data_IF_132366748779
#
_entry.id   IF_132366748779
#
_cell.length_a   1.000
_cell.length_b   1.000
_cell.length_c   1.000
_cell.angle_alpha   90.00
_cell.angle_beta   90.00
_cell.angle_gamma   90.00
#
_symmetry.space_group_name_H-M   'P 1'
#
loop_
_entity.id
_entity.type
_entity.pdbx_description
1 polymer ?
#
# COMPACT_ATOMS: atom_id res chain seq x y z
N UNK A 1 -3.59 -11.20 -18.08
CA UNK A 1 -2.17 -10.59 -18.07
C UNK A 1 -1.94 -9.99 -17.07
N UNK A 2 -1.33 -10.13 -16.20
CA UNK A 2 -1.00 -8.85 -15.11
C UNK A 2 0.65 -8.41 -15.87
N UNK A 3 0.59 -6.97 -15.78
CA UNK A 3 1.53 -6.17 -15.78
C UNK A 3 2.81 -6.36 -15.68
N UNK A 4 4.41 -5.99 -16.36
CA UNK A 4 5.28 -6.40 -15.79
C UNK A 4 5.30 -5.89 -14.28
N UNK A 5 6.08 -6.36 -13.83
CA UNK A 5 5.96 -6.23 -12.73
C UNK A 5 7.85 -5.80 -12.32
N UNK A 6 8.02 -4.20 -11.96
CA UNK A 6 8.94 -3.70 -12.30
C UNK A 6 10.26 -4.36 -10.87
N UNK A 7 9.56 -5.10 -10.04
CA UNK A 7 10.54 -5.84 -9.10
C UNK A 7 11.16 -6.77 -9.41
N UNK A 8 10.96 -6.93 -10.58
CA UNK A 8 11.81 -8.41 -10.92
C UNK A 8 10.44 -9.93 -10.55
N UNK A 9 10.84 -10.85 -11.38
CA UNK A 9 10.34 -12.33 -11.61
C UNK A 9 10.40 -12.73 -10.43
N UNK A 10 11.28 -12.53 -9.78
CA UNK A 10 11.60 -13.15 -8.12
C UNK A 10 10.52 -12.93 -7.02
N UNK A 11 9.79 -11.64 -7.48
CA UNK A 11 8.31 -11.33 -6.64
C UNK A 11 7.49 -11.44 -6.89
N UNK A 12 6.72 -12.05 -8.01
CA UNK A 12 5.78 -12.12 -8.53
C UNK A 12 5.61 -13.84 -8.30
N UNK A 13 4.39 -14.48 -8.40
CA UNK A 13 3.49 -15.41 -7.91
C UNK A 13 2.00 -15.75 -8.46
N UNK A 14 2.23 -16.30 -9.21
CA UNK A 14 0.87 -16.72 -9.83
C UNK A 14 0.14 -17.56 -9.42
N UNK A 15 -1.33 -17.90 -9.36
CA UNK A 15 -2.07 -18.93 -8.96
C UNK A 15 -3.48 -18.85 -9.58
N UNK A 16 -4.02 -19.97 -9.32
CA UNK A 16 -5.72 -20.10 -10.39
C UNK A 16 -6.63 -20.52 -9.66
N UNK A 17 -7.44 -20.27 -9.29
CA UNK A 17 -9.17 -20.28 -8.37
C UNK A 17 -10.12 -20.67 -9.10
N UNK A 18 -11.32 -21.89 -8.18
CA UNK A 18 -12.78 -21.34 -9.02
C UNK A 18 -13.32 -20.73 -7.74
N UNK A 19 -12.41 -20.84 -6.66
CA UNK A 19 -13.35 -19.58 -5.76
C UNK A 19 -13.89 -17.92 -6.17
N UNK A 20 -14.96 -17.28 -5.49
CA UNK A 20 -14.71 -16.36 -6.28
C UNK A 20 -14.13 -14.95 -5.57
N UNK A 21 -13.75 -14.20 -6.23
CA UNK A 21 -12.76 -13.09 -5.43
C UNK A 21 -13.14 -12.24 -4.75
N UNK A 22 -14.39 -12.27 -3.92
CA UNK A 22 -14.96 -11.90 -2.60
C UNK A 22 -14.99 -12.82 -1.79
N UNK A 23 -15.03 -14.18 -1.81
CA UNK A 23 -14.37 -15.54 -0.99
C UNK A 23 -12.99 -15.67 -0.36
N UNK A 24 -12.07 -15.27 -1.47
CA UNK A 24 -10.60 -15.37 -1.38
C UNK A 24 -10.65 -13.79 -0.79
N UNK A 25 -11.19 -13.05 -0.89
CA UNK A 25 -10.60 -11.54 0.09
C UNK A 25 -11.46 -11.80 1.55
N UNK A 26 -12.23 -12.81 1.60
CA UNK A 26 -12.84 -12.83 2.80
C UNK A 26 -12.00 -14.14 3.73
N UNK A 27 -11.37 -14.93 3.18
CA UNK A 27 -10.71 -15.94 3.88
C UNK A 27 -9.74 -15.48 3.94
N UNK A 28 -8.65 -14.29 3.19
CA UNK A 28 -7.53 -14.03 3.35
C UNK A 28 -7.73 -13.22 4.85
N UNK A 29 -8.48 -11.82 5.06
CA UNK A 29 -8.81 -11.24 5.76
C UNK A 29 -8.96 -11.95 7.06
N UNK A 30 -10.01 -12.41 7.45
CA UNK A 30 -10.47 -13.49 8.16
C UNK A 30 -9.58 -14.43 8.80
N UNK A 31 -8.39 -15.02 7.73
CA UNK A 31 -7.64 -16.25 8.82
C UNK A 31 -6.47 -15.69 8.47
N UNK A 32 -5.90 -14.84 7.83
CA UNK A 32 -4.31 -14.57 7.49
C UNK A 32 -3.74 -13.26 7.58
N UNK A 33 -4.90 -11.92 7.92
CA UNK A 33 -4.44 -10.64 8.52
C UNK A 33 -4.24 -10.02 7.33
N UNK A 34 -4.59 -10.22 6.44
CA UNK A 34 -5.02 -9.51 5.21
C UNK A 34 -5.77 -8.19 5.50
N UNK A 35 -5.56 -6.74 4.88
CA UNK A 35 -6.58 -5.86 4.85
C UNK A 35 -7.89 -5.93 3.59
N UNK A 36 -8.97 -5.52 3.65
CA UNK A 36 -9.79 -6.27 2.52
C UNK A 36 -9.62 -4.96 1.50
N UNK A 37 -9.20 -4.99 0.32
CA UNK A 37 -9.07 -4.30 -0.77
C UNK A 37 -10.11 -3.74 -1.75
N UNK A 38 -10.70 -2.26 -2.09
CA UNK A 38 -11.76 -2.48 -2.70
C UNK A 38 -11.66 -2.57 -4.60
N UNK A 39 -10.99 -3.30 -4.76
CA UNK A 39 -10.84 -4.15 -5.79
C UNK A 39 -10.53 -2.67 -6.53
N UNK A 40 -9.64 -1.62 -6.28
CA UNK A 40 -9.00 -0.76 -6.98
C UNK A 40 -7.80 -1.60 -8.11
N UNK A 41 -7.55 -0.33 -8.84
CA UNK A 41 -6.17 -0.79 -9.94
C UNK A 41 -5.02 -0.05 -9.71
N UNK A 42 -4.10 -0.21 -9.37
CA UNK A 42 -3.17 0.72 -9.00
C UNK A 42 -2.24 0.86 -9.98
N UNK A 43 -1.99 0.14 -11.02
CA UNK A 43 -1.32 -0.20 -12.16
C UNK A 43 -2.02 0.18 -13.23
N UNK A 44 -3.25 0.23 -13.38
CA UNK A 44 -4.06 1.05 -14.07
C UNK A 44 -5.05 -0.06 -15.15
N UNK A 45 -6.21 0.35 -16.07
CA UNK A 45 -7.23 -0.44 -16.26
C UNK A 45 -6.64 -1.55 -16.75
N UNK A 46 -7.08 -2.68 -16.55
CA UNK A 46 -6.81 -4.53 -17.59
C UNK A 46 -5.86 -4.64 -16.72
N UNK A 47 -5.08 -4.41 -15.33
CA UNK A 47 -4.06 -4.81 -14.96
C UNK A 47 -4.43 -5.83 -13.53
N UNK A 48 -5.32 -5.72 -13.65
CA UNK A 48 -6.03 -6.68 -12.08
C UNK A 48 -6.15 -5.17 -11.31
N UNK A 49 -6.96 -6.25 -10.57
CA UNK A 49 -7.73 -4.86 -9.53
C UNK A 49 -7.16 -6.20 -8.49
N UNK A 50 -6.77 -5.14 -7.12
CA UNK A 50 -6.33 -5.36 -5.50
C UNK A 50 -7.43 -5.96 -4.61
N UNK A 51 -7.18 -7.28 -4.58
CA UNK A 51 -8.02 -8.56 -3.60
C UNK A 51 -8.25 -7.65 -2.18
N UNK A 52 -6.69 -7.89 -1.66
CA UNK A 52 -5.98 -7.33 -0.28
C UNK A 52 -4.77 -7.37 -0.39
N UNK A 53 -4.74 -6.64 0.68
CA UNK A 53 -3.27 -6.35 0.80
C UNK A 53 -2.90 -6.64 2.35
N UNK A 54 -1.26 -6.93 2.41
CA UNK A 54 -0.56 -7.29 3.68
C UNK A 54 0.90 -7.03 3.72
N UNK A 55 1.38 -6.44 4.88
CA UNK A 55 2.60 -5.85 4.92
C UNK A 55 3.19 -5.37 3.27
N UNK A 56 3.15 -4.78 2.88
CA UNK A 56 3.46 -4.14 1.29
C UNK A 56 3.64 -4.66 -0.19
N UNK A 57 2.67 -5.99 0.46
CA UNK A 57 2.37 -7.07 -0.53
C UNK A 57 0.94 -7.47 -0.35
N UNK A 58 0.21 -7.01 -2.12
CA UNK A 58 -0.84 -7.66 -2.72
C UNK A 58 -0.90 -8.69 -2.92
N UNK A 59 -2.66 -9.09 -3.13
CA UNK A 59 -3.20 -10.46 -3.98
C UNK A 59 -3.74 -9.59 -4.87
N UNK A 60 -3.84 -9.40 -6.22
CA UNK A 60 -4.63 -9.06 -7.08
C UNK A 60 -4.94 -10.17 -8.02
N UNK A 61 -6.45 -9.41 -8.39
CA UNK A 61 -7.38 -10.77 -9.70
C UNK A 61 -7.22 -10.15 -10.86
N UNK A 62 -6.83 -11.15 -11.96
CA UNK A 62 -7.20 -10.14 -13.26
C UNK A 62 -8.27 -9.79 -13.77
N UNK A 63 -9.30 -10.55 -13.37
CA UNK A 63 -10.70 -10.37 -13.99
C UNK A 63 -11.41 -11.37 -12.67
N UNK A 64 -12.41 -10.26 -12.19
CA UNK A 64 -13.49 -10.30 -10.74
C UNK A 64 -13.92 -11.06 -10.80
N UNK A 65 -15.03 -11.44 -11.94
CA UNK A 65 -16.10 -12.00 -12.30
C UNK A 65 -16.07 -13.30 -13.00
N UNK A 66 -14.82 -13.63 -13.48
CA UNK A 66 -14.21 -15.00 -14.14
C UNK A 66 -14.33 -16.18 -13.26
N UNK A 67 -15.13 -17.02 -14.13
CA UNK A 67 -15.13 -18.53 -13.65
C UNK A 67 -13.98 -19.29 -12.92
N UNK A 68 -12.69 -18.91 -13.77
CA UNK A 68 -11.94 -19.54 -12.71
C UNK A 68 -10.78 -18.14 -13.20
N UNK A 69 -10.11 -17.59 -11.51
CA UNK A 69 -9.60 -16.18 -11.28
C UNK A 69 -7.72 -16.88 -11.53
N UNK A 70 -7.65 -16.15 -12.24
CA UNK A 70 -5.66 -15.36 -12.26
C UNK A 70 -5.85 -14.59 -11.37
N UNK A 71 -4.95 -15.37 -10.75
CA UNK A 71 -4.59 -14.66 -8.83
C UNK A 71 -3.01 -14.12 -9.11
N UNK A 72 -2.74 -13.24 -8.01
CA UNK A 72 -1.24 -13.08 -8.10
C UNK A 72 -0.95 -12.27 -6.88
N UNK A 73 0.58 -12.92 -6.23
CA UNK A 73 0.69 -12.02 -5.19
C UNK A 73 2.04 -11.42 -5.72
N UNK A 74 2.30 -9.55 -5.45
CA UNK A 74 3.17 -9.13 -5.96
C UNK A 74 3.37 -8.15 -4.68
N UNK A 75 4.23 -7.49 -4.71
CA UNK A 75 4.67 -6.07 -3.59
C UNK A 75 3.69 -5.02 -4.38
N UNK A 76 3.61 -4.45 -3.43
CA UNK A 76 2.42 -3.02 -3.61
C UNK A 76 3.31 -1.95 -4.78
N UNK A 77 3.33 -1.11 -4.59
CA UNK A 77 3.65 0.66 -5.14
C UNK A 77 5.07 0.73 -4.83
N UNK A 78 4.95 0.82 -3.61
CA UNK A 78 5.83 1.30 -2.48
C UNK A 78 6.94 0.38 -2.33
N UNK A 79 7.12 -0.82 -2.19
CA UNK A 79 8.05 -1.80 -2.16
C UNK A 79 8.59 -2.13 -3.33
N UNK A 80 7.64 -2.34 -4.44
CA UNK A 80 7.99 -2.36 -5.58
C UNK A 80 8.84 -1.56 -5.94
N UNK A 81 8.86 -0.03 -5.98
CA UNK A 81 10.26 0.64 -5.85
C UNK A 81 11.04 0.77 -5.11
N UNK A 82 11.22 0.16 -3.78
CA UNK A 82 12.12 -0.27 -2.99
C UNK A 82 13.00 -1.26 -3.74
N UNK A 83 12.24 -2.32 -3.83
CA UNK A 83 12.92 -3.26 -3.99
C UNK A 83 13.53 -3.60 -5.85
N UNK A 84 13.11 -2.66 -6.86
CA UNK A 84 13.44 -2.44 -8.06
C UNK A 84 14.89 -1.72 -7.94
N UNK A 85 14.67 -0.50 -6.85
CA UNK A 85 15.79 0.13 -6.69
C UNK A 85 17.09 -0.50 -6.33
N UNK A 86 17.02 -1.85 -5.41
CA UNK A 86 17.98 -2.66 -4.99
C UNK A 86 18.47 -3.28 -5.89
N UNK A 87 17.52 -4.28 -6.65
CA UNK A 87 18.30 -5.23 -7.54
C UNK A 87 18.77 -4.33 -8.86
N UNK A 88 18.55 -3.04 -9.23
CA UNK A 88 18.78 -1.79 -10.25
C UNK A 88 20.02 -1.03 -9.73
N UNK A 89 20.85 -1.30 -8.49
CA UNK A 89 21.72 -0.55 -8.13
C UNK A 89 21.72 1.01 -7.76
N UNK A 90 20.20 1.14 -7.41
CA UNK A 90 19.31 2.62 -6.83
C UNK A 90 19.68 2.81 -5.67
N UNK A 91 20.29 1.59 -5.02
CA UNK A 91 19.84 1.44 -3.95
C UNK A 91 20.45 2.80 -2.79
N UNK A 92 21.60 3.67 -3.35
CA UNK A 92 22.01 4.42 -2.61
C UNK A 92 20.69 5.85 -2.75
N UNK A 93 19.52 5.53 -3.78
CA UNK A 93 19.02 6.90 -3.50
C UNK A 93 17.94 6.78 -2.64
N UNK A 94 17.76 6.05 -1.84
CA UNK A 94 17.51 5.79 -0.51
C UNK A 94 17.97 5.67 0.85
N UNK A 95 17.64 6.75 1.70
CA UNK A 95 18.62 6.85 2.93
C UNK A 95 17.84 6.18 3.42
N UNK A 96 18.93 5.75 4.98
CA UNK A 96 17.94 4.92 6.03
C UNK A 96 17.30 4.79 7.01
N UNK A 97 16.65 6.70 6.96
CA UNK A 97 15.81 7.24 7.07
C UNK A 97 14.44 6.85 6.78
N UNK A 98 15.07 7.05 5.41
CA UNK A 98 13.47 6.56 4.23
C UNK A 98 13.39 5.12 4.70
N UNK A 99 13.96 4.50 4.33
CA UNK A 99 13.89 2.73 4.18
C UNK A 99 12.95 2.62 5.82
N UNK A 100 13.48 3.40 6.74
CA UNK A 100 12.95 3.15 8.53
C UNK A 100 11.56 3.58 8.32
N UNK A 101 11.45 4.99 7.98
CA UNK A 101 10.07 5.28 7.57
C UNK A 101 9.22 5.14 6.86
N UNK A 102 9.33 4.36 5.87
CA UNK A 102 8.40 3.54 4.82
C UNK A 102 8.10 1.98 5.16
N UNK A 103 9.42 1.50 5.83
CA UNK A 103 9.16 -0.12 6.33
C UNK A 103 9.31 -0.43 7.40
N UNK A 104 9.83 0.72 8.35
CA UNK A 104 10.22 -0.05 10.28
C UNK A 104 11.45 -0.74 9.50
N UNK A 105 12.58 -1.05 8.83
CA UNK A 105 13.68 -1.48 8.76
C UNK A 105 14.40 -0.26 8.97
N UNK A 106 15.75 -0.98 9.62
CA UNK A 106 17.01 -0.11 10.16
C UNK A 106 18.04 0.20 8.37
N UNK A 107 17.96 -1.11 7.89
CA UNK A 107 18.86 -1.18 6.41
C UNK A 107 18.47 -1.62 5.19
N UNK A 108 18.53 -1.80 3.94
CA UNK A 108 18.35 -2.84 3.34
C UNK A 108 18.33 -4.41 3.28
N UNK A 109 19.65 -5.06 4.25
CA UNK A 109 19.55 -6.05 4.43
C UNK A 109 18.32 -6.84 5.15
N UNK A 110 18.08 -5.83 6.46
CA UNK A 110 16.71 -5.92 7.33
C UNK A 110 15.72 -6.14 6.26
N UNK A 111 15.77 -5.14 5.26
CA UNK A 111 14.11 -4.52 4.70
C UNK A 111 14.14 -6.08 3.63
N UNK A 112 15.22 -6.40 2.95
CA UNK A 112 15.10 -7.73 1.89
C UNK A 112 14.97 -8.77 2.35
N UNK A 113 15.30 -9.08 3.70
CA UNK A 113 14.69 -10.49 4.56
C UNK A 113 12.97 -10.36 5.09
N UNK A 114 13.31 -9.36 5.36
CA UNK A 114 11.51 -9.31 6.18
C UNK A 114 10.47 -9.02 4.87
N UNK A 115 10.88 -8.72 3.90
CA UNK A 115 10.26 -8.49 2.68
C UNK A 115 10.05 -10.27 2.03
N UNK A 116 11.24 -10.66 1.89
CA UNK A 116 11.09 -12.39 1.53
C UNK A 116 10.09 -12.85 2.01
N UNK A 117 10.10 -12.64 3.60
CA UNK A 117 9.56 -13.21 4.65
C UNK A 117 7.98 -12.66 4.43
N UNK A 118 7.53 -11.82 4.72
CA UNK A 118 6.32 -11.12 4.20
C UNK A 118 5.99 -11.90 2.59
N UNK A 119 6.43 -11.74 1.74
CA UNK A 119 5.98 -12.37 0.46
C UNK A 119 5.58 -13.90 0.31
N UNK A 120 6.75 -14.62 1.15
CA UNK A 120 6.23 -16.02 1.02
C UNK A 120 5.23 -16.61 1.76
N UNK A 121 5.21 -15.95 3.03
CA UNK A 121 3.56 -15.93 3.90
C UNK A 121 2.45 -15.57 3.32
N UNK A 122 2.68 -14.27 2.25
CA UNK A 122 1.47 -14.01 1.69
C UNK A 122 1.06 -15.04 0.55
N UNK A 123 2.08 -15.30 0.02
CA UNK A 123 2.23 -16.49 -0.67
C UNK A 123 1.39 -17.61 -0.46
N UNK A 124 1.50 -18.33 0.51
CA UNK A 124 1.28 -19.43 1.75
C UNK A 124 -0.22 -19.36 2.25
N UNK A 125 -0.30 -18.27 2.29
CA UNK A 125 -1.38 -17.64 2.64
C UNK A 125 -2.78 -18.09 2.04
N UNK A 126 -2.70 -17.24 0.48
CA UNK A 126 -3.50 -17.32 -0.63
C UNK A 126 -3.23 -18.75 -0.90
N UNK A 127 -2.33 -19.55 -1.06
CA UNK A 127 -2.76 -21.18 -1.76
C UNK A 127 -3.42 -22.01 -0.47
N UNK A 128 -3.51 -21.62 0.69
CA UNK A 128 -4.43 -22.29 1.60
C UNK A 128 -6.03 -21.58 1.35
N UNK A 129 -5.90 -20.46 1.58
CA UNK A 129 -7.40 -20.22 0.76
C UNK A 129 -7.56 -20.51 -0.45
N UNK A 130 -7.28 -20.81 -1.57
CA UNK A 130 -7.20 -21.54 -2.48
C UNK A 130 -7.65 -23.32 -2.20
N UNK A 131 -6.87 -23.21 -1.40
CA UNK A 131 -7.16 -25.30 -0.88
C UNK A 131 -8.01 -25.41 0.08
N UNK A 132 -8.31 -23.97 0.32
CA UNK A 132 -9.44 -24.33 1.76
C UNK A 132 -8.79 -25.21 2.68
N UNK A 133 -8.01 -25.03 3.03
CA UNK A 133 -6.85 -25.47 4.27
C UNK A 133 -6.61 -24.06 4.89
N UNK A 134 -7.29 -22.90 4.89
CA UNK A 134 -6.53 -21.91 5.72
C UNK A 134 -7.11 -21.88 6.94
N UNK A 135 -6.35 -21.91 8.21
CA UNK A 135 -6.92 -21.85 9.36
C UNK A 135 -6.56 -20.62 10.08
N UNK A 136 -8.08 -20.06 10.82
CA UNK A 136 -7.69 -18.93 11.47
C UNK A 136 -6.38 -18.83 12.59
N UNK A 137 -5.52 -17.66 12.82
CA UNK A 137 -4.40 -17.53 13.65
C UNK A 137 -5.09 -17.85 15.26
N UNK A 138 -4.49 -19.15 15.64
CA UNK A 138 -4.62 -19.64 16.82
C UNK A 138 -4.55 -18.13 17.87
N UNK A 139 -5.53 -18.30 18.44
CA UNK A 139 -5.53 -17.11 19.75
C UNK A 139 -4.07 -17.64 20.25
N UNK A 140 -3.26 -16.28 20.97
CA UNK A 140 -2.06 -16.26 21.65
C UNK A 140 -3.05 -17.13 22.68
N UNK A 141 -2.52 -17.79 23.24
CA UNK A 141 -3.34 -18.43 24.88
C UNK A 141 -2.80 -17.29 25.97
N UNK A 142 -3.84 -17.18 26.71
CA UNK A 142 -3.50 -16.35 27.54
C UNK A 142 -2.16 -16.59 28.80
N UNK A 143 -1.04 -15.76 28.16
CA UNK A 143 -0.09 -15.73 29.23
C UNK A 143 -0.50 -16.06 31.09
N UNK A 144 -0.24 -16.93 31.46
CA UNK A 144 -0.67 -17.53 33.28
C UNK A 144 0.11 -15.68 33.73
N UNK A 145 -0.35 -15.18 34.88
CA UNK A 145 -0.01 -14.38 35.35
C UNK A 145 1.35 -14.95 36.09
N UNK A 146 2.58 -14.03 35.43
CA UNK A 146 3.79 -14.97 36.01
C UNK A 146 3.52 -12.91 37.16
N UNK A 147 3.69 -13.63 38.69
CA UNK A 147 3.83 -13.28 39.81
C UNK A 147 5.10 -11.73 39.70
N UNK A 148 4.08 -10.33 39.81
CA UNK A 148 5.57 -9.74 40.10
C UNK A 148 6.72 -9.09 39.37
N UNK A 149 6.80 -8.25 38.66
CA UNK A 149 7.23 -6.98 38.60
C UNK A 149 6.76 -6.06 38.19
N UNK A 150 6.84 -4.95 39.00
CA UNK A 150 6.38 -3.33 39.55
C UNK A 150 5.79 -3.24 38.06
N UNK A 151 4.25 -2.72 38.47
CA UNK A 151 3.36 -1.67 37.72
C UNK A 151 4.43 -0.35 37.54
N UNK A 152 5.26 0.06 36.62
CA UNK A 152 4.87 1.42 36.10
C UNK A 152 4.12 1.69 35.43
N UNK A 153 3.21 2.52 36.29
CA UNK A 153 1.76 3.24 35.99
C UNK A 153 2.30 3.91 33.94
N UNK A 154 1.87 3.45 33.39
CA UNK A 154 1.23 4.00 32.07
C UNK A 154 0.24 5.10 32.25
N UNK A 155 0.64 5.97 32.17
CA UNK A 155 0.18 6.92 32.12
C UNK A 155 -1.18 6.95 31.29
N UNK A 156 -2.84 7.56 31.27
CA UNK A 156 -3.98 7.05 30.48
C UNK A 156 -3.13 7.98 29.25
N UNK A 157 -3.42 7.22 28.03
CA UNK A 157 -2.87 7.94 27.07
C UNK A 157 -4.20 8.87 26.48
N UNK A 158 -3.71 10.15 26.32
CA UNK A 158 -4.62 11.29 26.36
C UNK A 158 -5.39 11.30 25.15
N UNK A 159 -6.84 11.59 25.18
CA UNK A 159 -7.59 10.95 23.98
C UNK A 159 -6.77 12.45 22.84
N UNK A 160 -6.96 11.83 21.89
CA UNK A 160 -6.35 13.14 20.68
C UNK A 160 -7.44 14.28 20.48
N UNK A 161 -7.42 15.26 21.38
CA UNK A 161 -7.88 16.53 21.68
C UNK A 161 -7.25 16.91 19.88
N UNK A 162 -8.28 17.52 19.00
CA UNK A 162 -7.74 18.37 17.72
C UNK A 162 -7.54 19.37 18.77
N UNK A 163 -6.00 19.57 18.99
CA UNK A 163 -5.74 20.95 19.54
C UNK A 163 -5.02 21.44 17.75
N UNK A 164 -5.51 22.59 17.41
CA UNK A 164 -5.34 23.16 16.11
C UNK A 164 -4.05 23.61 15.78
N UNK A 165 -3.33 22.88 15.32
CA UNK A 165 -1.78 23.45 15.05
C UNK A 165 -2.00 24.90 14.51
N UNK A 166 -0.83 25.94 15.49
CA UNK A 166 -0.66 26.90 15.28
C UNK A 166 -0.62 27.10 13.78
N UNK A 167 -1.38 28.27 13.22
CA UNK A 167 -1.92 28.63 12.16
C UNK A 167 -0.61 28.06 10.70
N UNK A 168 -0.65 27.19 10.29
CA UNK A 168 0.57 26.92 9.37
C UNK A 168 0.35 28.00 7.56
N UNK A 169 -0.31 29.20 8.07
CA UNK A 169 -0.96 30.19 6.86
C UNK A 169 0.11 31.19 7.29
N UNK A 170 1.11 31.32 8.60
CA UNK A 170 2.34 32.27 8.24
C UNK A 170 3.71 31.56 8.04
N UNK A 171 4.00 30.69 6.56
CA UNK A 171 4.87 30.27 5.43
C UNK A 171 6.09 31.30 4.64
N UNK A 172 7.11 31.61 5.55
CA UNK A 172 7.75 32.80 4.35
C UNK A 172 8.62 32.32 3.08
N UNK A 173 8.08 30.80 3.02
CA UNK A 173 9.08 30.41 2.06
C UNK A 173 8.90 30.07 0.25
N UNK A 174 8.05 31.14 0.39
CA UNK A 174 7.65 31.75 -1.18
C UNK A 174 8.53 33.12 -1.46
N UNK A 175 9.62 33.30 -1.97
CA UNK A 175 9.55 34.59 -2.40
C UNK A 175 8.92 35.23 -3.04
N UNK A 176 9.10 36.89 -2.52
CA UNK A 176 7.59 37.97 -2.49
C UNK A 176 7.59 38.39 -4.01
N UNK A 177 8.23 37.57 -5.17
CA UNK A 177 8.00 37.74 -6.43
C UNK A 177 7.21 36.66 -7.32
N UNK A 178 6.62 35.63 -6.32
CA UNK A 178 6.29 34.85 -6.41
C UNK A 178 4.32 34.90 -6.18
N UNK A 179 3.73 36.28 -5.71
CA UNK A 179 2.81 36.73 -5.93
C UNK A 179 2.53 38.28 -7.44
N UNK A 180 2.54 38.08 -8.02
CA UNK A 180 1.96 38.60 -9.07
C UNK A 180 0.73 38.78 -9.29
N UNK A 181 0.03 40.21 -9.45
CA UNK A 181 -1.44 40.25 -9.12
C UNK A 181 -1.30 40.31 -10.67
N UNK A 182 -2.56 39.13 -11.17
CA UNK A 182 -2.98 39.86 -12.83
C UNK A 182 -3.73 40.91 -12.77
N UNK A 183 -3.19 41.60 -13.69
CA UNK A 183 -3.27 43.16 -14.04
C UNK A 183 -4.74 43.38 -13.81
N UNK A 184 -5.30 43.70 -12.94
CA UNK A 184 -7.17 43.84 -13.26
C UNK A 184 -7.09 45.44 -14.19
N UNK A 185 -7.03 45.37 -15.54
CA UNK A 185 -7.15 46.58 -16.63
C UNK A 185 -6.08 46.63 -17.74
N UNK A 186 -6.65 46.03 -18.99
CA UNK A 186 -6.06 46.31 -19.96
C UNK A 186 -7.66 46.59 -20.53
N UNK A 187 -7.74 48.06 -20.99
CA UNK A 187 -9.16 48.31 -21.91
C UNK A 187 -8.83 48.63 -23.35
N UNK A 188 -9.55 47.59 -23.97
CA UNK A 188 -9.70 47.93 -25.26
C UNK A 188 -8.90 46.68 -26.36
N UNK A 189 -9.54 45.71 -26.76
CA UNK A 189 -9.96 45.10 -27.95
C UNK A 189 -11.23 44.36 -28.25
N UNK A 190 -12.28 45.22 -28.73
CA UNK A 190 -12.86 44.69 -29.39
C UNK A 190 -13.54 43.40 -29.98
N UNK A 191 -14.51 42.74 -29.56
CA UNK A 191 -15.49 42.14 -30.53
C UNK A 191 -15.20 41.30 -31.74
N UNK A 192 -14.82 39.94 -31.78
CA UNK A 192 -15.09 38.99 -33.08
C UNK A 192 -16.09 38.19 -32.26
N UNK A 193 -17.60 37.87 -32.42
CA UNK A 193 -18.12 36.40 -32.10
C UNK A 193 -17.76 35.43 -33.31
N UNK A 194 -18.14 34.46 -32.65
CA UNK A 194 -19.19 32.67 -33.00
C UNK A 194 -18.53 32.09 -34.11
N UNK A 195 -18.85 30.96 -34.34
CA UNK A 195 -19.79 30.22 -33.26
C UNK A 195 -19.59 28.34 -33.20
N UNK A 196 -20.09 27.99 -32.55
CA UNK A 196 -20.69 27.14 -31.89
C UNK A 196 -21.52 26.31 -32.88
N UNK A 197 -21.20 25.49 -33.63
CA UNK A 197 -22.27 24.46 -34.33
C UNK A 197 -23.10 23.27 -33.60
N UNK A 198 -24.28 23.00 -33.51
CA UNK A 198 -25.04 21.88 -33.20
C UNK A 198 -24.47 20.65 -33.22
#
# INVERSE_FOLDING_TARGET
MFGLYPAGPDWVRHFNATLSAVDIQQLLVKHAGFTAALFHQPYGPARGAVVAVRHGFVVMVHERDADELELVVAPDVEMTNLLWSHSHGYASQWSAREIKALTGCENWEQLLKVAGTRFSAACTALERAIDGTIVPPTPAQPVEPVESVTAVAVAPIDRIVSSSFPDDDDVPWLPSDYLHDVPAGLPGMTDVGLPCDH
#
